data_IF_916788103058
#
_entry.id   IF_916788103058
#
_cell.length_a   1.000
_cell.length_b   1.000
_cell.length_c   1.000
_cell.angle_alpha   90.00
_cell.angle_beta   90.00
_cell.angle_gamma   90.00
#
_symmetry.space_group_name_H-M   'P 1'
#
loop_
_entity.id
_entity.type
_entity.pdbx_description
1 polymer ?
#
# COMPACT_ATOMS: atom_id res chain seq x y z
N UNK A 1 -35.29 9.68 6.54
CA UNK A 1 -34.22 9.81 6.63
C UNK A 1 -33.85 10.53 6.84
N UNK A 2 -33.96 10.20 6.56
CA UNK A 2 -33.08 10.66 6.02
C UNK A 2 -32.09 10.96 6.03
N UNK A 3 -32.59 11.71 6.04
CA UNK A 3 -31.57 11.61 6.00
C UNK A 3 -30.93 11.07 5.72
N UNK A 4 -30.85 10.24 5.27
CA UNK A 4 -30.02 9.69 5.26
C UNK A 4 -29.26 9.59 4.54
N UNK A 5 -28.95 9.44 3.52
CA UNK A 5 -27.97 9.82 2.53
C UNK A 5 -27.32 11.00 2.71
N UNK A 6 -27.78 11.82 2.53
CA UNK A 6 -26.95 12.54 3.53
C UNK A 6 -25.22 12.19 4.17
N UNK A 7 -25.93 11.33 4.89
CA UNK A 7 -25.07 10.88 6.26
C UNK A 7 -24.71 9.51 5.77
N UNK A 8 -24.23 9.14 4.61
CA UNK A 8 -23.64 8.56 3.93
C UNK A 8 -21.89 8.97 4.13
N UNK A 9 -21.85 10.53 3.78
CA UNK A 9 -20.92 10.69 3.83
C UNK A 9 -20.08 10.67 5.61
N UNK A 10 -20.91 11.36 6.73
CA UNK A 10 -20.54 10.84 8.03
C UNK A 10 -19.91 9.42 8.39
N UNK A 11 -20.70 8.40 7.64
CA UNK A 11 -20.02 7.13 7.54
C UNK A 11 -18.48 6.94 7.27
N UNK A 12 -17.93 7.70 6.64
CA UNK A 12 -16.64 7.37 6.30
C UNK A 12 -15.46 8.35 6.97
N UNK A 13 -15.18 7.46 8.37
CA UNK A 13 -14.11 7.96 9.02
C UNK A 13 -12.62 7.60 8.39
N UNK A 14 -11.97 8.97 8.48
CA UNK A 14 -10.61 8.56 7.73
C UNK A 14 -9.31 7.79 9.15
N UNK A 15 -8.72 7.05 8.71
CA UNK A 15 -7.93 6.00 9.53
C UNK A 15 -7.26 7.29 9.97
N UNK A 16 -6.65 7.05 11.26
CA UNK A 16 -5.49 7.80 11.52
C UNK A 16 -4.33 7.08 12.29
N UNK A 17 -4.45 5.82 12.32
CA UNK A 17 -3.86 4.66 12.69
C UNK A 17 -3.27 3.34 12.08
N UNK A 18 -2.68 2.91 11.64
CA UNK A 18 -2.16 2.04 10.95
C UNK A 18 -3.31 0.74 11.48
N UNK A 19 -3.31 -0.33 10.92
CA UNK A 19 -4.24 -1.29 11.29
C UNK A 19 -3.02 -2.43 10.73
N UNK A 20 -3.16 -3.83 11.44
CA UNK A 20 -2.62 -5.32 11.30
C UNK A 20 -3.85 -5.88 11.39
N UNK A 21 -2.89 -7.11 11.04
CA UNK A 21 -4.17 -8.25 10.77
C UNK A 21 -3.74 -9.46 11.76
N UNK A 22 -4.73 -9.48 12.55
CA UNK A 22 -3.90 -10.89 13.58
C UNK A 22 -5.24 -11.74 13.46
N UNK A 23 -5.17 -13.00 13.62
CA UNK A 23 -5.94 -14.22 13.41
C UNK A 23 -7.36 -13.21 12.56
N UNK A 24 -7.21 -13.12 11.68
CA UNK A 24 -8.03 -12.51 10.79
C UNK A 24 -8.85 -10.94 10.34
N UNK A 25 -8.64 -11.19 11.64
CA UNK A 25 -8.99 -10.05 12.35
C UNK A 25 -7.85 -8.05 12.28
N UNK A 26 -8.63 -7.10 12.05
CA UNK A 26 -7.64 -6.08 11.65
C UNK A 26 -7.99 -5.46 13.07
N UNK A 27 -6.45 -4.72 13.68
CA UNK A 27 -6.18 -4.67 14.88
C UNK A 27 -5.89 -2.87 14.42
N UNK A 28 -5.87 -1.94 15.91
CA UNK A 28 -4.72 -0.84 15.35
C UNK A 28 -3.03 -1.55 15.43
N UNK A 29 -2.48 -0.47 15.14
CA UNK A 29 -1.06 -1.37 15.72
C UNK A 29 -0.83 0.54 15.44
N UNK A 30 0.97 0.61 15.95
CA UNK A 30 1.73 1.61 16.09
C UNK A 30 2.41 1.41 14.22
N UNK A 31 3.05 2.62 14.08
CA UNK A 31 3.78 2.94 12.78
C UNK A 31 4.87 2.04 12.66
N UNK A 32 5.74 2.05 13.78
CA UNK A 32 6.82 0.64 14.08
C UNK A 32 6.41 -0.44 13.70
N UNK A 33 5.25 -1.08 14.43
CA UNK A 33 4.54 -2.16 14.14
C UNK A 33 4.48 -2.31 12.98
N UNK A 34 3.32 -1.57 12.49
CA UNK A 34 2.50 -1.43 10.86
C UNK A 34 4.02 -1.79 9.69
N UNK A 35 5.10 -0.95 9.50
CA UNK A 35 5.89 -0.98 9.13
C UNK A 35 6.97 -2.05 9.29
N UNK A 36 7.23 -2.70 10.63
CA UNK A 36 7.84 -4.05 10.69
C UNK A 36 7.23 -4.64 9.66
N UNK A 37 5.83 -5.32 9.86
CA UNK A 37 4.78 -6.36 9.68
C UNK A 37 5.44 -6.28 7.77
N UNK A 38 5.00 -4.42 7.17
CA UNK A 38 5.02 -4.86 5.74
C UNK A 38 6.82 -5.09 5.57
N UNK A 39 7.49 -4.55 6.29
CA UNK A 39 9.02 -5.14 5.75
C UNK A 39 9.26 -6.64 5.42
N UNK A 40 8.36 -7.30 6.55
CA UNK A 40 9.09 -8.56 6.68
C UNK A 40 8.29 -9.34 5.76
N UNK A 41 6.69 -9.00 5.06
CA UNK A 41 6.01 -9.46 4.05
C UNK A 41 7.02 -9.19 2.82
N UNK A 42 7.60 -7.91 2.55
CA UNK A 42 8.68 -7.69 1.45
C UNK A 42 9.63 -8.70 1.35
N UNK A 43 10.19 -8.60 2.37
CA UNK A 43 11.32 -9.32 2.37
C UNK A 43 11.23 -10.58 2.24
N UNK A 44 10.10 -11.45 2.82
CA UNK A 44 9.30 -12.65 2.71
C UNK A 44 9.61 -13.03 0.98
N UNK A 45 9.05 -12.00 0.33
CA UNK A 45 8.37 -12.14 -1.27
C UNK A 45 9.64 -11.98 -2.06
N UNK A 46 10.84 -11.31 -1.82
CA UNK A 46 11.59 -10.95 -2.39
C UNK A 46 12.83 -12.31 -2.25
N UNK A 47 12.33 -12.68 -1.51
CA UNK A 47 13.48 -14.11 -1.40
C UNK A 47 12.50 -15.43 -2.29
N UNK A 48 11.33 -15.16 -2.29
CA UNK A 48 10.52 -16.22 -2.90
C UNK A 48 11.06 -16.62 -4.46
N UNK A 49 10.83 -15.03 -5.05
CA UNK A 49 10.71 -14.92 -6.47
C UNK A 49 11.30 -13.57 -6.54
N UNK A 50 12.05 -12.75 -6.29
CA UNK A 50 12.38 -11.28 -6.72
C UNK A 50 11.17 -10.46 -7.52
N UNK A 51 11.58 -11.32 -9.24
CA UNK A 51 11.09 -11.18 -10.22
C UNK A 51 9.63 -11.08 -10.30
N UNK A 52 9.18 -12.42 -9.78
CA UNK A 52 7.76 -12.28 -10.21
C UNK A 52 6.83 -12.34 -8.84
N UNK A 53 7.38 -11.71 -7.46
CA UNK A 53 6.26 -12.30 -6.44
C UNK A 53 6.12 -10.33 -5.93
N UNK A 54 6.63 -9.69 -6.74
CA UNK A 54 6.55 -8.23 -6.63
C UNK A 54 6.08 -7.43 -7.64
N UNK A 55 4.58 -6.60 -7.65
CA UNK A 55 4.66 -5.56 -8.42
C UNK A 55 3.94 -4.53 -8.06
N UNK A 56 3.90 -3.10 -8.95
CA UNK A 56 3.84 -1.81 -8.45
C UNK A 56 2.82 -1.20 -9.32
N UNK A 57 1.66 -0.71 -8.88
CA UNK A 57 0.92 0.23 -9.79
C UNK A 57 1.65 1.49 -9.69
N UNK A 58 2.21 2.67 -10.20
CA UNK A 58 2.40 4.02 -10.05
C UNK A 58 0.76 4.70 -10.24
N UNK A 59 1.28 5.89 -10.85
CA UNK A 59 -0.35 7.03 -10.85
C UNK A 59 0.06 8.13 -11.61
N UNK A 60 -0.52 8.33 -12.49
CA UNK A 60 -0.31 9.41 -13.63
C UNK A 60 -0.67 10.50 -12.45
N UNK A 61 -1.40 10.48 -11.80
CA UNK A 61 -1.64 11.76 -11.08
C UNK A 61 -0.82 12.09 -9.58
N UNK A 62 0.20 11.07 -9.08
CA UNK A 62 1.27 11.46 -8.37
C UNK A 62 2.02 12.27 -8.75
N UNK A 63 2.87 12.97 -7.30
CA UNK A 63 4.19 13.53 -7.98
C UNK A 63 4.99 12.78 -8.84
N UNK A 64 6.35 13.92 -9.37
CA UNK A 64 7.29 12.86 -10.38
C UNK A 64 7.93 12.38 -9.16
N UNK A 65 8.54 12.94 -7.87
CA UNK A 65 9.44 12.51 -6.32
C UNK A 65 8.55 11.30 -6.18
N UNK A 66 7.11 11.42 -6.34
CA UNK A 66 6.61 10.08 -5.40
C UNK A 66 6.64 8.59 -6.45
N UNK A 67 6.43 9.09 -8.14
CA UNK A 67 6.72 7.81 -9.11
C UNK A 67 8.16 7.68 -9.17
N UNK A 68 9.24 8.98 -8.86
CA UNK A 68 10.70 8.25 -8.81
C UNK A 68 11.04 7.24 -7.95
N UNK A 69 10.51 7.66 -6.40
CA UNK A 69 11.19 6.87 -5.36
C UNK A 69 9.92 5.30 -5.06
N UNK A 70 9.17 4.74 -6.19
CA UNK A 70 8.68 4.14 -6.31
C UNK A 70 9.27 2.76 -7.25
N UNK A 71 9.98 3.79 -8.29
CA UNK A 71 10.66 3.20 -9.27
C UNK A 71 11.50 2.64 -8.40
N UNK A 72 12.50 3.44 -8.11
CA UNK A 72 13.67 2.81 -7.15
C UNK A 72 13.15 1.78 -6.50
N UNK A 73 12.51 2.07 -5.45
CA UNK A 73 12.20 1.10 -4.42
C UNK A 73 12.06 -0.56 -4.90
N UNK A 74 11.11 0.20 -6.70
CA UNK A 74 10.75 -1.48 -7.12
C UNK A 74 12.01 -2.21 -7.49
N UNK A 75 12.77 -1.42 -8.20
CA UNK A 75 14.25 -2.01 -8.98
C UNK A 75 15.21 -2.42 -7.74
N UNK A 76 15.79 -0.97 -6.96
CA UNK A 76 16.75 -1.20 -6.20
C UNK A 76 16.28 -1.93 -4.79
N UNK A 77 15.09 -2.38 -4.75
CA UNK A 77 14.48 -2.71 -3.03
C UNK A 77 14.12 -3.63 -3.10
N UNK A 78 13.19 -3.86 -3.82
CA UNK A 78 12.11 -5.30 -4.14
C UNK A 78 12.88 -6.47 -5.28
N UNK A 79 14.16 -5.66 -6.11
CA UNK A 79 14.49 -6.14 -7.75
C UNK A 79 13.80 -6.81 -8.73
N UNK A 80 12.94 -5.90 -8.58
CA UNK A 80 11.53 -5.61 -9.99
C UNK A 80 11.66 -5.03 -10.58
N UNK A 81 11.06 -5.92 -11.83
CA UNK A 81 10.82 -4.52 -12.91
C UNK A 81 9.34 -4.27 -13.67
N UNK A 82 8.85 -4.73 -12.67
CA UNK A 82 7.48 -4.91 -12.22
C UNK A 82 6.56 -3.48 -12.21
N UNK A 83 6.49 -2.45 -12.62
CA UNK A 83 5.87 -1.08 -12.18
C UNK A 83 5.67 -1.09 -13.74
N UNK A 84 4.24 -0.42 -13.19
CA UNK A 84 3.08 0.36 -14.69
C UNK A 84 2.78 1.13 -13.63
N UNK A 85 2.14 1.92 -14.56
CA UNK A 85 0.83 3.52 -14.27
C UNK A 85 0.13 3.10 -15.02
N UNK A 86 -1.29 3.35 -14.29
CA UNK A 86 -2.54 3.44 -13.81
C UNK A 86 -2.82 3.96 -15.51
N UNK A 87 -1.61 4.56 -16.56
CA UNK A 87 -2.33 4.84 -18.10
C UNK A 87 -3.86 5.87 -17.81
N UNK A 88 -3.70 6.52 -16.61
CA UNK A 88 -4.92 7.41 -16.97
C UNK A 88 -6.33 6.98 -17.06
N UNK A 89 -6.07 6.15 -16.81
CA UNK A 89 -7.97 4.94 -16.76
C UNK A 89 -8.62 5.36 -15.38
#
# INVERSE_FOLDING_TARGET
>A
MLIRKVRSMSKHVRLTEPLVRDNGRLRPASWDEALDRAAAGFAAARERDAAKSFGMFSCSKATNEMNYMAQKFTRAVMGSNNIDSCNRT
#
